data_IF_226569310972
#
_entry.id   IF_226569310972
#
_cell.length_a   1.000
_cell.length_b   1.000
_cell.length_c   1.000
_cell.angle_alpha   90.00
_cell.angle_beta   90.00
_cell.angle_gamma   90.00
#
_symmetry.space_group_name_H-M   'P 1'
#
loop_
_entity.id
_entity.type
_entity.pdbx_description
1 polymer ?
#
# COMPACT_ATOMS: atom_id res chain seq x y z
N UNK A 1 -13.03 1.72 2.57
CA UNK A 1 -14.50 1.53 2.95
C UNK A 1 -15.28 2.03 2.32
N UNK A 2 -16.10 0.63 1.29
CA UNK A 2 -16.89 1.26 0.17
C UNK A 2 -17.79 1.95 0.01
N UNK A 3 -18.70 2.46 1.42
CA UNK A 3 -19.75 2.86 1.31
C UNK A 3 -21.16 2.04 0.95
N UNK A 4 -21.46 0.73 1.09
CA UNK A 4 -21.67 -0.75 0.87
C UNK A 4 -23.27 -0.95 1.91
N UNK A 5 -24.37 -0.69 1.78
CA UNK A 5 -24.78 -0.85 3.24
C UNK A 5 -25.22 -2.13 2.65
N UNK A 6 -25.72 -3.04 3.81
CA UNK A 6 -26.56 -4.26 4.01
C UNK A 6 -27.25 -4.26 2.68
N UNK A 7 -28.49 -3.27 2.34
CA UNK A 7 -29.30 -2.87 1.09
C UNK A 7 -28.67 -3.46 0.11
N UNK A 8 -27.73 -2.83 -0.05
CA UNK A 8 -27.00 -3.14 -1.52
C UNK A 8 -26.53 -4.46 -1.55
N UNK A 9 -26.84 -5.30 -0.91
CA UNK A 9 -26.21 -6.41 -1.20
C UNK A 9 -27.24 -7.64 -2.21
N UNK A 10 -26.85 -7.48 -3.43
CA UNK A 10 -26.98 -8.99 -3.90
C UNK A 10 -27.56 -10.73 -3.80
N UNK A 11 -26.35 -10.58 -2.94
CA UNK A 11 -26.75 -11.95 -2.51
C UNK A 11 -25.44 -12.19 -1.28
N UNK A 12 -25.38 -13.52 -0.22
CA UNK A 12 -25.08 -13.34 0.51
C UNK A 12 -24.04 -15.04 0.13
N UNK A 13 -22.73 -15.32 0.25
CA UNK A 13 -22.43 -16.51 0.10
C UNK A 13 -21.65 -17.41 1.13
N UNK A 14 -22.17 -18.29 1.66
CA UNK A 14 -21.02 -19.16 2.51
C UNK A 14 -19.79 -20.39 2.03
N UNK A 15 -19.09 -19.94 2.21
CA UNK A 15 -17.77 -20.65 1.48
C UNK A 15 -16.84 -21.53 3.12
N UNK A 16 -16.25 -22.49 2.48
CA UNK A 16 -15.30 -23.36 3.68
C UNK A 16 -15.98 -24.06 4.41
N UNK A 17 -15.66 -25.15 4.96
CA UNK A 17 -16.01 -25.72 6.19
C UNK A 17 -16.82 -25.47 7.29
N UNK A 18 -16.73 -24.40 7.21
CA UNK A 18 -17.79 -24.04 8.79
C UNK A 18 -18.98 -23.63 8.36
N UNK A 19 -19.08 -23.06 6.83
CA UNK A 19 -20.12 -22.96 6.24
C UNK A 19 -21.40 -23.83 6.01
N UNK A 20 -20.88 -25.20 6.73
CA UNK A 20 -21.96 -26.26 7.14
C UNK A 20 -22.46 -26.12 8.09
N UNK A 21 -22.20 -25.16 9.17
CA UNK A 21 -22.61 -25.52 10.18
C UNK A 21 -23.85 -24.60 9.75
N UNK A 22 -25.16 -25.20 10.47
CA UNK A 22 -26.59 -25.02 10.41
C UNK A 22 -27.07 -23.50 10.94
N UNK A 23 -26.61 -23.54 12.23
CA UNK A 23 -26.54 -21.99 13.06
C UNK A 23 -25.94 -20.62 12.23
N UNK A 24 -24.86 -21.62 11.40
CA UNK A 24 -23.86 -20.25 11.04
C UNK A 24 -25.02 -19.89 9.61
N UNK A 25 -25.59 -20.72 9.20
CA UNK A 25 -26.37 -20.61 7.94
C UNK A 25 -27.44 -19.67 8.04
N UNK A 26 -28.59 -20.07 9.37
CA UNK A 26 -29.37 -19.57 9.80
C UNK A 26 -28.93 -17.74 10.00
N UNK A 27 -27.97 -17.44 11.22
CA UNK A 27 -27.51 -16.52 11.29
C UNK A 27 -27.41 -15.25 10.36
N UNK A 28 -26.40 -15.97 8.89
CA UNK A 28 -26.31 -15.71 7.61
C UNK A 28 -27.70 -14.90 7.30
N UNK A 29 -28.55 -15.89 7.22
CA UNK A 29 -29.35 -15.95 6.29
C UNK A 29 -30.83 -14.55 7.33
N UNK A 30 -30.50 -14.48 8.27
CA UNK A 30 -31.25 -13.53 9.33
C UNK A 30 -30.53 -12.09 9.24
N UNK A 31 -28.79 -12.43 9.06
CA UNK A 31 -28.10 -10.65 8.83
C UNK A 31 -27.97 -10.08 8.27
N UNK A 32 -28.44 -10.74 6.33
CA UNK A 32 -28.31 -10.58 5.12
C UNK A 32 -29.38 -10.17 4.52
N UNK A 33 -30.64 -10.50 5.49
CA UNK A 33 -31.60 -9.96 4.57
C UNK A 33 -32.03 -8.61 4.23
N UNK A 34 -32.60 -8.33 3.00
CA UNK A 34 -33.35 -9.13 2.01
C UNK A 34 -32.65 -10.15 0.86
N UNK A 35 -31.16 -10.16 0.98
CA UNK A 35 -30.08 -10.41 0.21
C UNK A 35 -30.55 -12.24 0.34
N UNK A 36 -30.65 -13.23 -0.59
CA UNK A 36 -30.57 -14.06 -0.75
C UNK A 36 -29.46 -14.66 -0.58
N UNK A 37 -29.37 -15.92 0.57
CA UNK A 37 -28.08 -16.75 0.79
C UNK A 37 -28.19 -18.04 -0.09
N UNK A 38 -27.24 -18.26 -0.90
CA UNK A 38 -26.02 -18.69 -1.96
C UNK A 38 -25.44 -19.55 -1.24
N UNK A 39 -25.60 -20.89 -1.55
CA UNK A 39 -25.41 -22.05 -1.02
C UNK A 39 -24.55 -23.14 -2.21
N UNK A 40 -23.00 -22.64 -2.72
CA UNK A 40 -22.43 -23.44 -3.16
C UNK A 40 -21.89 -24.39 -2.29
N UNK A 41 -21.47 -25.45 -3.30
CA UNK A 41 -20.58 -26.24 -2.83
C UNK A 41 -19.88 -25.99 -1.99
N UNK A 42 -19.54 -25.71 -0.24
CA UNK A 42 -18.85 -24.43 0.40
C UNK A 42 -17.55 -24.90 0.39
N UNK A 43 -17.02 -26.86 0.50
CA UNK A 43 -15.73 -26.62 0.34
C UNK A 43 -15.06 -26.87 -1.05
N UNK A 44 -15.47 -26.65 -2.40
CA UNK A 44 -15.08 -26.69 -3.35
C UNK A 44 -15.40 -25.41 -4.23
N UNK A 45 -16.23 -24.76 -3.33
CA UNK A 45 -16.70 -23.24 -4.03
C UNK A 45 -15.41 -22.54 -4.38
N UNK A 46 -14.26 -22.33 -3.73
CA UNK A 46 -13.28 -21.65 -3.75
C UNK A 46 -12.42 -22.00 -5.23
N UNK A 47 -12.39 -23.49 -5.17
CA UNK A 47 -11.24 -23.99 -6.05
C UNK A 47 -12.20 -23.76 -7.56
N UNK A 48 -13.84 -23.95 -7.72
CA UNK A 48 -14.18 -23.92 -8.40
C UNK A 48 -14.50 -22.08 -9.21
N UNK A 49 -14.10 -21.41 -8.11
CA UNK A 49 -14.58 -19.84 -7.99
C UNK A 49 -13.31 -19.60 -8.96
N UNK A 50 -12.01 -19.98 -8.36
CA UNK A 50 -10.69 -19.64 -9.19
C UNK A 50 -10.72 -20.12 -10.37
N UNK A 51 -11.24 -21.63 -10.73
CA UNK A 51 -11.22 -22.17 -12.02
C UNK A 51 -12.21 -21.17 -13.08
N UNK A 52 -13.05 -20.62 -12.55
CA UNK A 52 -13.86 -19.46 -13.55
C UNK A 52 -13.25 -18.32 -14.07
N UNK A 53 -12.39 -17.96 -12.84
CA UNK A 53 -11.38 -16.50 -13.02
C UNK A 53 -10.28 -16.33 -14.18
N UNK A 54 -9.99 -17.87 -14.30
CA UNK A 54 -8.89 -18.14 -15.60
C UNK A 54 -9.28 -17.96 -17.05
N UNK A 55 -10.35 -18.03 -17.72
CA UNK A 55 -10.23 -17.57 -19.18
C UNK A 55 -11.24 -15.82 -19.15
N UNK A 56 -10.31 -15.12 -19.26
CA UNK A 56 -10.39 -13.54 -19.72
C UNK A 56 -10.52 -12.59 -18.38
N UNK A 57 -10.35 -12.91 -17.31
CA UNK A 57 -10.39 -12.14 -16.31
C UNK A 57 -8.88 -11.72 -16.05
N UNK A 58 -8.04 -10.56 -15.76
CA UNK A 58 -6.66 -10.17 -15.33
C UNK A 58 -7.39 -9.72 -13.98
N UNK A 59 -6.31 -10.37 -13.35
CA UNK A 59 -5.98 -10.48 -11.91
C UNK A 59 -5.31 -9.08 -11.42
N UNK A 60 -5.30 -8.53 -11.13
CA UNK A 60 -4.38 -7.13 -10.90
C UNK A 60 -4.15 -7.04 -9.14
N UNK A 61 -2.85 -7.24 -8.73
CA UNK A 61 -2.43 -7.08 -7.62
C UNK A 61 -2.70 -5.31 -6.75
N UNK A 62 -3.09 -5.05 -5.80
CA UNK A 62 -3.02 -3.98 -5.31
C UNK A 62 -2.31 -3.53 -3.98
N UNK A 63 -1.46 -2.44 -4.32
CA UNK A 63 -1.09 -2.20 -2.84
C UNK A 63 -1.82 -2.16 -1.16
N UNK A 64 -1.43 -3.00 -0.33
CA UNK A 64 -2.08 -3.01 0.46
C UNK A 64 -1.87 -1.59 1.81
N UNK A 65 -0.41 -1.44 1.49
CA UNK A 65 0.20 -0.54 2.32
C UNK A 65 0.68 0.37 1.27
N UNK A 66 0.72 1.79 1.10
CA UNK A 66 1.47 2.59 0.57
C UNK A 66 3.10 2.96 0.84
N UNK A 67 3.76 3.54 0.33
CA UNK A 67 4.95 4.06 0.33
C UNK A 67 5.34 5.40 0.32
N UNK A 68 6.10 5.90 1.64
CA UNK A 68 6.37 7.26 1.50
C UNK A 68 7.66 7.43 1.71
N UNK A 69 8.20 8.37 1.08
CA UNK A 69 9.70 8.68 1.60
C UNK A 69 9.78 10.29 2.37
N UNK A 70 10.90 10.23 3.11
CA UNK A 70 10.90 10.95 3.89
C UNK A 70 12.11 12.39 3.11
N UNK A 71 11.34 13.55 3.37
CA UNK A 71 12.01 14.35 2.60
C UNK A 71 12.51 15.70 3.08
N UNK A 72 13.20 16.58 3.42
CA UNK A 72 13.80 17.96 4.08
C UNK A 72 12.73 18.41 3.85
N UNK A 73 12.43 19.48 4.32
CA UNK A 73 11.19 20.67 3.70
C UNK A 73 12.20 21.68 4.41
N UNK A 74 12.77 22.71 3.45
CA UNK A 74 13.30 23.60 3.47
C UNK A 74 12.43 25.26 3.96
N UNK A 75 10.92 25.42 3.53
CA UNK A 75 10.18 25.65 4.59
C UNK A 75 10.07 26.21 5.47
N UNK A 76 9.95 24.97 6.32
CA UNK A 76 9.61 24.55 7.87
C UNK A 76 10.50 23.72 8.57
N UNK A 77 12.33 23.65 7.74
CA UNK A 77 12.89 23.47 8.29
C UNK A 77 12.92 22.13 9.34
N UNK A 78 11.92 21.33 8.62
CA UNK A 78 11.87 19.97 9.55
C UNK A 78 11.64 18.60 7.88
N UNK A 79 11.64 17.36 8.76
CA UNK A 79 11.47 15.98 7.43
C UNK A 79 10.02 16.09 7.38
N UNK A 80 9.86 15.97 6.58
CA UNK A 80 8.46 15.44 5.93
C UNK A 80 8.32 14.26 5.23
N UNK A 81 7.00 13.25 5.49
CA UNK A 81 6.98 12.10 4.40
C UNK A 81 6.00 12.68 3.36
N UNK A 82 6.39 12.37 2.23
CA UNK A 82 5.98 12.48 1.00
C UNK A 82 5.61 11.46 0.44
N UNK A 83 4.33 10.99 -0.22
CA UNK A 83 3.90 9.95 -0.34
C UNK A 83 4.25 9.56 -1.97
N UNK A 84 4.71 8.18 -1.95
CA UNK A 84 5.35 8.05 -3.62
C UNK A 84 3.75 7.00 -4.29
N UNK A 85 3.73 5.68 -3.37
CA UNK A 85 2.52 4.65 -4.15
C UNK A 85 1.43 5.17 -2.48
N UNK A 86 0.19 5.02 -2.86
CA UNK A 86 -0.65 5.12 -2.10
C UNK A 86 -1.43 3.87 -2.01
N UNK A 87 -2.34 3.45 -0.94
CA UNK A 87 -2.54 2.26 -0.80
C UNK A 87 -4.04 1.58 -1.90
N UNK A 88 -4.30 0.53 -3.09
CA UNK A 88 -5.04 0.32 -3.49
C UNK A 88 -4.01 0.93 -4.57
N UNK A 89 -3.20 1.02 -5.13
CA UNK A 89 -2.57 1.35 -6.09
C UNK A 89 -2.04 -0.12 -6.80
N UNK A 90 -2.41 -0.70 -7.82
CA UNK A 90 -2.32 -1.53 -8.70
C UNK A 90 -0.49 -1.63 -9.11
N UNK A 91 -0.02 -3.00 -9.13
CA UNK A 91 1.09 -3.19 -9.39
C UNK A 91 0.91 -4.18 -10.66
N UNK A 92 2.29 -4.73 -11.34
CA UNK A 92 3.49 -3.59 -11.70
C UNK A 92 2.74 -2.34 -11.98
N UNK A 93 4.10 -1.11 -11.51
CA UNK A 93 3.96 0.30 -12.02
C UNK A 93 3.71 0.22 -13.47
N UNK A 94 2.40 0.91 -14.20
CA UNK A 94 2.45 0.95 -15.81
C UNK A 94 3.35 2.01 -16.24
N UNK A 95 3.93 2.95 -15.11
CA UNK A 95 5.11 3.86 -15.81
C UNK A 95 6.03 4.55 -14.23
N UNK A 96 7.30 4.75 -14.58
CA UNK A 96 7.90 4.63 -13.04
C UNK A 96 7.49 6.37 -12.63
N UNK A 97 7.64 6.00 -11.60
CA UNK A 97 7.71 7.88 -10.93
C UNK A 97 8.72 8.53 -10.89
N UNK A 98 8.75 9.54 -11.40
CA UNK A 98 10.26 10.32 -11.60
C UNK A 98 9.83 11.39 -10.60
N UNK A 99 10.85 11.66 -9.54
CA UNK A 99 11.56 12.62 -8.87
C UNK A 99 13.10 12.80 -9.09
N UNK A 100 12.92 14.08 -8.68
CA UNK A 100 14.39 14.91 -8.61
C UNK A 100 14.43 15.46 -7.50
N UNK A 101 15.94 14.77 -6.81
CA UNK A 101 16.54 15.42 -5.58
C UNK A 101 17.55 16.27 -5.99
N UNK A 102 17.29 17.09 -4.83
CA UNK A 102 18.11 18.10 -4.62
C UNK A 102 19.09 18.06 -3.48
N UNK A 103 20.10 18.89 -3.14
CA UNK A 103 20.96 18.89 -2.32
C UNK A 103 20.08 19.99 -1.05
N UNK A 104 20.25 19.37 0.36
CA UNK A 104 19.57 20.24 1.42
C UNK A 104 21.03 21.11 2.05
N UNK A 105 22.11 20.99 1.65
CA UNK A 105 23.03 21.83 1.99
C UNK A 105 24.38 21.78 1.20
N UNK A 106 24.87 23.10 1.49
CA UNK A 106 26.18 22.88 0.49
C UNK A 106 27.29 22.37 0.97
N UNK A 107 28.16 21.57 0.06
CA UNK A 107 28.98 20.64 0.36
C UNK A 107 28.37 18.94 0.57
N UNK A 108 26.92 19.04 0.22
CA UNK A 108 26.62 17.48 0.16
C UNK A 108 27.14 16.34 -0.21
N UNK A 109 27.87 15.26 0.78
CA UNK A 109 28.35 14.28 -0.20
C UNK A 109 26.94 12.72 -0.20
N UNK A 110 26.12 12.94 0.15
CA UNK A 110 25.59 11.74 -0.19
C UNK A 110 23.84 12.44 0.07
N UNK A 111 22.64 11.36 -0.75
CA UNK A 111 21.74 12.01 -0.35
C UNK A 111 20.93 10.25 0.40
N UNK A 112 19.91 10.75 1.70
CA UNK A 112 19.58 9.31 1.84
C UNK A 112 18.12 9.16 1.46
N UNK A 113 18.05 8.18 0.69
CA UNK A 113 16.48 7.73 0.99
C UNK A 113 16.29 6.71 2.01
N UNK A 114 14.94 7.48 2.48
CA UNK A 114 14.33 6.68 3.79
C UNK A 114 13.08 6.98 3.32
N UNK A 115 12.60 5.40 3.23
CA UNK A 115 11.30 4.96 2.64
C UNK A 115 10.61 4.47 4.35
N UNK A 116 9.35 4.41 4.00
CA UNK A 116 8.39 4.16 5.24
C UNK A 116 7.37 3.26 4.85
N UNK A 117 6.48 2.36 5.43
CA UNK A 117 4.91 2.42 4.93
C UNK A 117 3.93 3.59 5.78
N UNK A 118 2.91 4.40 5.27
CA UNK A 118 1.96 5.14 6.23
C UNK A 118 1.25 3.61 6.60
N UNK A 119 1.23 4.13 7.99
CA UNK A 119 0.05 3.16 8.87
C UNK A 119 -1.10 4.16 9.21
N UNK A 120 -2.14 3.78 8.75
CA UNK A 120 -3.73 4.29 9.38
C UNK A 120 -3.81 3.72 10.48
N UNK A 121 -3.23 3.61 11.87
CA UNK A 121 -4.04 3.22 13.25
C UNK A 121 -5.29 3.84 12.89
N UNK A 122 -5.95 2.79 12.27
CA UNK A 122 -7.32 2.36 12.52
C UNK A 122 -7.74 1.84 13.47
N UNK A 123 -7.77 2.57 15.02
CA UNK A 123 -8.28 2.07 16.12
C UNK A 123 -10.06 2.02 15.98
N UNK A 124 -9.84 0.15 15.90
CA UNK A 124 -11.26 -0.35 16.36
C UNK A 124 -11.14 -0.26 17.97
N UNK A 125 -11.95 0.59 18.61
CA UNK A 125 -12.68 0.47 19.80
C UNK A 125 -13.46 -0.18 19.69
N UNK A 126 -13.64 -1.89 20.38
CA UNK A 126 -14.62 -2.56 20.67
C UNK A 126 -15.45 -2.04 21.90
N UNK A 127 -16.59 -1.53 21.66
CA UNK A 127 -17.47 -0.69 22.68
C UNK A 127 -18.51 -1.89 22.41
N UNK A 128 -18.80 -1.85 24.23
CA UNK A 128 -20.40 -3.26 24.46
C UNK A 128 -21.16 -2.02 24.42
N UNK A 129 -22.09 -1.95 23.88
CA UNK A 129 -23.40 -1.45 24.28
C UNK A 129 -24.25 -2.05 23.90
N UNK A 130 -25.02 -2.43 25.18
CA UNK A 130 -26.57 -3.13 25.48
C UNK A 130 -25.86 -4.59 24.93
N UNK A 131 -24.90 -4.95 25.50
CA UNK A 131 -24.32 -6.42 25.53
C UNK A 131 -23.76 -6.69 24.47
N UNK A 132 -23.83 -5.91 23.17
CA UNK A 132 -23.36 -6.26 22.02
C UNK A 132 -22.14 -5.63 21.72
N UNK A 133 -21.34 -6.48 21.18
CA UNK A 133 -19.51 -6.28 20.67
C UNK A 133 -20.41 -5.26 19.55
N UNK A 134 -19.37 -3.72 19.52
CA UNK A 134 -19.62 -2.50 18.39
C UNK A 134 -18.23 -1.91 18.22
N UNK A 135 -18.06 -2.38 17.10
CA UNK A 135 -17.05 -1.53 16.29
C UNK A 135 -17.24 -0.09 16.05
N UNK A 136 -16.49 0.58 16.83
CA UNK A 136 -16.37 2.28 17.28
C UNK A 136 -15.29 2.65 16.15
N UNK A 137 -15.34 3.24 14.93
CA UNK A 137 -14.54 3.24 14.28
C UNK A 137 -13.86 4.87 15.20
N UNK A 138 -12.71 4.95 15.78
CA UNK A 138 -12.25 6.31 16.30
C UNK A 138 -11.73 6.95 15.11
N UNK A 139 -11.67 8.27 15.22
CA UNK A 139 -11.00 9.87 14.49
C UNK A 139 -10.03 9.09 14.19
N UNK A 140 -9.67 9.75 12.87
CA UNK A 140 -8.95 9.11 11.82
C UNK A 140 -7.10 9.70 13.22
N UNK A 141 -6.49 8.51 13.22
CA UNK A 141 -5.40 8.77 14.08
C UNK A 141 -4.49 8.99 13.35
N UNK A 142 -3.26 10.12 13.88
CA UNK A 142 -1.99 10.26 13.56
C UNK A 142 -1.31 8.81 12.81
N UNK A 143 -1.01 9.71 11.30
CA UNK A 143 -0.20 8.24 9.98
C UNK A 143 1.21 8.04 11.06
N UNK A 144 1.13 7.44 11.24
CA UNK A 144 2.47 6.66 11.91
C UNK A 144 3.29 5.85 10.25
N UNK A 145 4.48 6.38 10.06
CA UNK A 145 5.55 5.71 9.47
C UNK A 145 6.33 4.85 9.95
N UNK A 146 5.94 3.01 9.18
CA UNK A 146 6.84 2.17 10.15
C UNK A 146 8.23 2.12 8.79
N UNK A 147 9.31 2.83 9.83
CA UNK A 147 10.33 2.52 8.25
C UNK A 147 10.57 1.62 7.84
N UNK A 148 11.14 1.02 6.51
CA UNK A 148 11.32 -0.50 5.94
C UNK A 148 13.07 -0.93 6.34
N UNK A 149 12.89 -2.29 6.29
CA UNK A 149 13.84 -2.83 6.99
C UNK A 149 15.62 -2.92 6.45
N UNK A 150 15.04 -2.08 5.02
CA UNK A 150 16.55 -1.78 4.79
C UNK A 150 16.82 -0.09 4.23
N UNK A 151 16.11 0.17 5.52
CA UNK A 151 16.29 1.74 5.26
C UNK A 151 17.99 2.62 5.77
N UNK A 152 18.33 2.86 5.34
CA UNK A 152 18.76 4.22 4.59
C UNK A 152 19.29 3.68 3.26
N UNK A 153 18.66 3.75 1.90
CA UNK A 153 19.31 3.40 0.86
C UNK A 153 20.51 5.18 0.78
N UNK A 154 21.60 4.95 0.70
CA UNK A 154 22.59 6.01 0.68
C UNK A 154 22.82 6.16 -0.65
N UNK A 155 22.77 7.45 -1.68
CA UNK A 155 23.40 7.89 -3.07
C UNK A 155 24.36 8.89 -2.57
N UNK A 156 25.48 8.34 -3.05
CA UNK A 156 26.69 9.11 -3.14
C UNK A 156 26.30 10.21 -4.47
N UNK A 157 26.87 11.78 -3.70
CA UNK A 157 27.19 13.02 -4.76
C UNK A 157 28.83 13.02 -4.96
N UNK A 158 28.92 12.84 -6.66
CA UNK A 158 30.45 13.29 -6.90
C UNK A 158 30.01 14.19 -7.95
N UNK A 159 30.51 15.95 -8.11
CA UNK A 159 30.97 15.90 -6.98
C UNK A 159 29.84 16.36 -5.81
N UNK A 160 30.88 17.06 -4.74
CA UNK A 160 29.33 17.38 -3.63
C UNK A 160 28.24 18.29 -3.92
N UNK A 161 27.22 18.31 -3.53
CA UNK A 161 25.98 19.19 -4.23
C UNK A 161 25.88 20.04 -3.64
N UNK A 162 25.69 20.98 -4.17
CA UNK A 162 25.31 22.28 -3.77
C UNK A 162 23.20 22.71 -2.89
N UNK A 163 23.69 23.65 -1.94
CA UNK A 163 22.19 24.07 -1.25
C UNK A 163 20.94 24.18 -2.69
N UNK A 164 19.89 23.43 -2.50
CA UNK A 164 19.32 23.37 -4.09
C UNK A 164 19.58 22.94 -5.05
N UNK A 165 20.74 22.65 -5.08
CA UNK A 165 21.00 21.95 -6.56
C UNK A 165 20.03 21.13 -6.81
N UNK A 166 19.62 20.25 -7.72
CA UNK A 166 18.99 18.95 -8.54
C UNK A 166 20.39 18.50 -8.72
N UNK A 167 20.47 17.00 -8.12
CA UNK A 167 21.38 16.36 -8.18
C UNK A 167 21.32 15.04 -9.00
N UNK A 168 20.03 14.60 -8.25
CA UNK A 168 20.15 13.29 -8.70
C UNK A 168 18.56 13.21 -9.47
N UNK A 169 18.07 12.46 -10.64
CA UNK A 169 16.79 12.06 -10.95
C UNK A 169 16.64 10.81 -10.49
N UNK A 170 15.21 9.99 -9.81
CA UNK A 170 15.30 8.90 -9.60
C UNK A 170 13.93 8.32 -10.52
N UNK A 171 14.00 7.54 -11.13
CA UNK A 171 13.04 6.75 -11.79
C UNK A 171 12.70 5.27 -10.76
N UNK A 172 11.27 5.41 -9.71
CA UNK A 172 10.79 4.70 -9.10
C UNK A 172 10.04 3.99 -9.87
N UNK A 173 9.97 2.46 -9.64
CA UNK A 173 8.57 1.32 -10.16
C UNK A 173 8.87 0.16 -8.99
N UNK A 174 7.89 -0.54 -9.28
CA UNK A 174 6.97 -1.70 -8.72
C UNK A 174 7.22 -2.69 -9.62
N UNK A 175 8.20 -3.68 -9.65
CA UNK A 175 7.32 -5.28 -11.11
C UNK A 175 6.93 -5.91 -10.42
N UNK A 176 6.82 -6.72 -11.24
CA UNK A 176 6.03 -8.06 -11.02
C UNK A 176 6.24 -9.19 -10.05
N UNK A 177 7.61 -8.81 -9.48
CA UNK A 177 7.69 -9.61 -8.58
C UNK A 177 7.52 -8.85 -7.24
N UNK A 178 6.63 -7.58 -6.91
CA UNK A 178 6.42 -6.55 -5.96
C UNK A 178 7.58 -5.87 -5.48
N UNK A 179 8.82 -5.95 -6.22
CA UNK A 179 10.06 -5.16 -6.02
C UNK A 179 10.02 -3.90 -6.44
N UNK A 180 10.52 -2.92 -5.38
CA UNK A 180 10.42 -1.42 -5.30
C UNK A 180 11.97 -1.43 -5.96
N UNK A 181 12.15 -0.65 -7.38
CA UNK A 181 13.28 -0.44 -7.78
C UNK A 181 13.32 1.24 -8.24
N UNK A 182 14.67 1.49 -8.02
CA UNK A 182 15.10 3.00 -8.24
C UNK A 182 16.44 2.71 -9.21
N UNK A 183 15.75 3.40 -10.64
CA UNK A 183 16.90 3.58 -11.82
C UNK A 183 17.00 5.16 -11.64
N UNK A 184 18.33 5.28 -11.57
CA UNK A 184 18.99 6.69 -10.81
C UNK A 184 20.21 7.23 -12.20
N UNK A 185 19.65 9.11 -12.15
CA UNK A 185 20.62 9.40 -13.26
C UNK A 185 21.58 10.32 -12.45
N UNK A 186 22.62 10.83 -12.65
CA UNK A 186 23.15 12.23 -11.88
C UNK A 186 23.08 13.38 -13.01
N UNK A 187 22.11 13.93 -12.64
CA UNK A 187 21.81 15.62 -14.02
C UNK A 187 23.15 16.30 -13.56
N UNK A 188 24.07 15.89 -13.10
CA UNK A 188 25.38 17.05 -12.67
C UNK A 188 26.59 16.65 -13.75
N UNK A 189 26.42 15.08 -13.55
CA UNK A 189 27.74 14.43 -14.69
C UNK A 189 27.17 13.44 -15.68
N UNK A 190 25.64 13.84 -16.25
CA UNK A 190 25.18 12.89 -17.04
C UNK A 190 25.00 11.16 -16.57
N UNK A 191 25.50 10.64 -15.77
CA UNK A 191 25.52 8.94 -15.50
C UNK A 191 24.96 8.54 -15.09
N UNK A 192 24.66 7.21 -16.04
CA UNK A 192 23.13 6.39 -14.73
C UNK A 192 24.35 5.89 -13.39
N UNK A 193 23.83 5.51 -12.38
CA UNK A 193 24.03 5.04 -11.22
C UNK A 193 23.40 3.82 -11.28
N UNK A 194 24.15 2.57 -10.97
CA UNK A 194 23.33 1.40 -10.57
C UNK A 194 22.17 1.17 -9.93
N UNK A 195 21.09 0.50 -10.77
CA UNK A 195 20.02 0.70 -10.14
C UNK A 195 19.66 -0.28 -8.97
N UNK A 196 19.04 0.27 -8.08
CA UNK A 196 18.85 0.13 -6.40
C UNK A 196 17.18 -0.94 -6.30
N UNK A 197 17.52 -1.64 -5.55
CA UNK A 197 16.33 -2.57 -5.33
C UNK A 197 16.45 -1.90 -3.42
N UNK A 198 14.77 -1.23 -3.47
CA UNK A 198 14.73 -0.53 -2.53
C UNK A 198 13.92 -1.36 -1.17
N UNK A 199 13.40 -2.47 -1.82
CA UNK A 199 12.69 -3.69 -0.95
C UNK A 199 11.68 -4.16 -1.66
N UNK A 200 10.61 -4.91 -0.56
CA UNK A 200 9.57 -5.39 -1.55
C UNK A 200 8.35 -5.01 -1.14
N UNK A 201 7.44 -4.35 -2.09
CA UNK A 201 6.05 -4.05 -1.38
C UNK A 201 4.88 -5.26 -1.22
N UNK A 202 3.90 -4.95 -0.32
CA UNK A 202 3.29 -5.77 -0.08
C UNK A 202 1.50 -5.02 -0.21
#
# INVERSE_FOLDING_TARGET
>A
RYGCELEDLQGAVAVGGGAQLPWLRRWLQEHTAPAPLLTPPPVQAVALGALQLTPGVQVRDVLQHGVSMRTWDQRSGAHRWHPLFVAGQPWPSPEPLELVMAASRSGQEQLELVLAEPQTEGRHDVGVGEGIPTLRSSVAGEVRHQPWPCNPAVLPLDPPGETGQDCLRLRISIDADAGLIAEIHDLRSGRELPALQLGTVR
#
